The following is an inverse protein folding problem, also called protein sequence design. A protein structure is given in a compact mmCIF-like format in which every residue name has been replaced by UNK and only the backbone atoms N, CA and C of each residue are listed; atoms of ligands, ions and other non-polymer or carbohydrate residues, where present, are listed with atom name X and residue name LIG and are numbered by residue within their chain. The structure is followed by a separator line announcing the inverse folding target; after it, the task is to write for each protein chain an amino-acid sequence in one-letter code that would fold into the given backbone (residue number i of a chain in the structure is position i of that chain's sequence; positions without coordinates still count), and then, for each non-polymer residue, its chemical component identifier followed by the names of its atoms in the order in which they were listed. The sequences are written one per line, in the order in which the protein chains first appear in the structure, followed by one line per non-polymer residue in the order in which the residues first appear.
data_IF_129076537078
#
_entry.id   IF_129076537078
#
_cell.length_a   1.000
_cell.length_b   1.000
_cell.length_c   1.000
_cell.angle_alpha   90.00
_cell.angle_beta   90.00
_cell.angle_gamma   90.00
#
_symmetry.space_group_name_H-M   'P 1'
#
loop_
_entity.id
_entity.type
_entity.pdbx_description
1 polymer ?
#
# COMPACT_ATOMS: atom_id res chain seq x y z
N UNK A 1 -14.88 -2.88 31.07
CA UNK A 1 -13.92 -2.52 31.69
C UNK A 1 -12.68 -2.61 31.41
N UNK A 2 -12.02 -1.93 30.32
CA UNK A 2 -10.20 -2.00 29.82
C UNK A 2 -9.80 -1.36 31.30
N UNK A 3 -8.79 -2.37 31.43
CA UNK A 3 -7.68 -1.50 32.88
C UNK A 3 -6.97 -0.81 31.73
N UNK A 4 -6.64 0.52 31.88
CA UNK A 4 -6.14 1.24 31.59
C UNK A 4 -4.67 1.39 32.22
N UNK A 5 -3.46 0.39 31.07
CA UNK A 5 -2.44 0.55 31.21
C UNK A 5 -1.45 1.75 31.53
N UNK A 6 -1.43 2.17 33.04
CA UNK A 6 -0.71 3.65 33.87
C UNK A 6 0.52 3.12 33.05
N UNK A 7 1.51 4.09 32.39
CA UNK A 7 3.04 3.72 32.28
C UNK A 7 3.67 3.75 33.52
N UNK A 8 4.14 2.74 34.09
CA UNK A 8 5.08 2.29 35.04
C UNK A 8 5.99 3.94 35.39
N UNK A 9 5.84 4.33 36.58
CA UNK A 9 6.68 5.64 36.88
C UNK A 9 8.39 5.31 36.63
N UNK A 10 8.84 5.96 35.17
CA UNK A 10 10.40 5.81 35.29
C UNK A 10 10.86 6.76 36.20
N UNK A 11 11.83 5.84 36.84
CA UNK A 11 12.80 6.75 38.02
C UNK A 11 13.38 7.26 37.86
N UNK A 12 13.81 9.11 38.50
CA UNK A 12 13.88 10.42 37.91
C UNK A 12 15.16 10.36 37.85
N UNK A 13 16.05 9.18 38.37
CA UNK A 13 17.63 8.80 37.89
C UNK A 13 17.67 8.52 36.66
N UNK A 14 16.72 7.74 36.52
CA UNK A 14 17.06 6.49 34.80
C UNK A 14 15.99 7.97 33.64
N UNK A 15 15.58 8.77 34.20
CA UNK A 15 14.64 9.50 32.99
C UNK A 15 15.40 10.44 32.85
N UNK A 16 16.35 11.41 33.84
CA UNK A 16 17.72 12.25 33.34
C UNK A 16 19.12 11.62 32.73
N UNK A 17 19.14 9.94 32.75
CA UNK A 17 20.11 9.50 31.52
C UNK A 17 19.66 9.35 30.45
N UNK A 18 18.40 9.04 30.25
CA UNK A 18 17.68 8.99 28.68
C UNK A 18 17.54 10.64 27.87
N UNK A 19 17.45 11.17 28.94
CA UNK A 19 17.00 12.53 28.38
C UNK A 19 18.71 12.64 27.99
N UNK A 20 19.81 12.46 28.93
CA UNK A 20 21.12 12.91 28.65
C UNK A 20 21.42 12.21 27.29
N UNK A 21 21.18 11.18 27.42
CA UNK A 21 21.58 10.02 25.79
C UNK A 21 21.24 10.83 25.10
N UNK A 22 19.99 11.49 24.92
CA UNK A 22 18.72 11.94 23.81
C UNK A 22 20.07 13.03 23.87
N UNK A 23 20.40 14.06 24.79
CA UNK A 23 21.15 15.37 24.16
C UNK A 23 22.38 14.80 23.71
N UNK A 24 22.81 13.86 24.03
CA UNK A 24 23.95 13.22 23.05
C UNK A 24 23.84 13.41 22.07
N UNK A 25 22.47 12.18 21.75
CA UNK A 25 22.19 11.78 20.38
C UNK A 25 22.10 13.07 19.40
N UNK A 26 21.89 14.31 20.32
CA UNK A 26 21.33 15.46 19.17
C UNK A 26 22.36 16.62 18.78
N UNK A 27 23.37 16.24 19.86
CA UNK A 27 24.80 16.71 19.37
C UNK A 27 25.86 16.01 18.88
N UNK A 28 25.83 14.92 18.58
CA UNK A 28 26.81 13.56 18.03
C UNK A 28 26.72 14.27 17.03
N UNK A 29 27.62 14.51 16.11
CA UNK A 29 27.34 14.75 14.27
C UNK A 29 26.99 12.74 13.88
N UNK A 30 26.10 12.87 12.56
CA UNK A 30 25.67 11.40 12.54
C UNK A 30 26.96 10.61 12.00
N UNK A 31 27.32 9.83 12.48
CA UNK A 31 28.35 8.54 12.86
C UNK A 31 28.83 8.00 10.63
N UNK A 32 30.17 8.41 10.55
CA UNK A 32 30.41 7.64 9.54
C UNK A 32 29.93 6.29 9.05
N UNK A 33 29.49 6.27 8.09
CA UNK A 33 28.53 4.30 8.12
C UNK A 33 29.21 3.44 8.04
N UNK A 34 30.25 3.31 8.92
CA UNK A 34 30.80 2.26 9.57
C UNK A 34 31.59 2.55 10.91
N UNK A 35 30.79 2.05 11.80
CA UNK A 35 31.63 2.51 13.12
C UNK A 35 30.28 2.20 14.46
N UNK A 36 30.38 0.98 15.01
CA UNK A 36 29.33 0.46 16.12
C UNK A 36 29.32 1.44 17.38
N UNK A 37 27.95 1.89 17.80
CA UNK A 37 28.33 2.78 18.73
C UNK A 37 29.01 1.86 20.43
N UNK A 38 30.49 2.77 20.41
CA UNK A 38 31.22 2.17 21.65
C UNK A 38 30.57 2.77 22.57
N UNK A 39 29.86 1.32 23.66
CA UNK A 39 29.65 2.07 25.07
C UNK A 39 30.47 2.42 25.47
N UNK A 40 30.60 4.06 26.30
CA UNK A 40 31.25 4.54 27.38
C UNK A 40 31.16 3.95 28.72
N UNK A 41 32.01 4.22 29.43
CA UNK A 41 31.69 3.32 30.94
C UNK A 41 31.10 4.09 31.57
N UNK A 42 30.35 3.82 32.88
CA UNK A 42 29.21 4.18 33.65
C UNK A 42 30.36 5.65 34.40
N UNK A 43 29.98 6.57 33.45
CA UNK A 43 30.95 8.05 33.80
C UNK A 43 29.93 8.26 35.25
N UNK A 44 30.08 9.20 35.94
CA UNK A 44 29.06 9.62 37.17
C UNK A 44 28.27 11.21 36.23
N UNK A 45 26.68 10.92 36.33
CA UNK A 45 25.87 11.62 36.06
C UNK A 45 26.49 13.25 35.73
N UNK A 46 27.18 13.50 36.75
CA UNK A 46 27.76 15.07 36.85
C UNK A 46 28.96 15.34 35.90
N UNK A 47 29.68 14.41 35.58
CA UNK A 47 31.20 14.30 34.90
C UNK A 47 30.47 14.12 33.64
N UNK A 48 29.62 13.56 33.19
CA UNK A 48 28.42 13.37 31.89
C UNK A 48 27.49 14.82 31.42
N UNK A 49 27.30 15.29 32.23
CA UNK A 49 26.79 16.87 31.86
C UNK A 49 27.56 17.65 31.78
N UNK A 50 28.45 17.38 32.58
CA UNK A 50 30.01 18.69 32.50
C UNK A 50 30.68 18.70 30.73
N UNK A 51 30.83 17.52 30.38
CA UNK A 51 31.25 16.66 29.49
C UNK A 51 30.40 17.18 28.31
N UNK A 52 29.07 17.28 28.34
CA UNK A 52 28.45 17.76 27.06
C UNK A 52 28.33 19.23 27.41
N UNK A 53 28.22 19.72 28.40
CA UNK A 53 28.00 21.27 28.63
C UNK A 53 29.74 21.60 27.88
N UNK A 54 30.41 21.48 28.19
CA UNK A 54 32.03 22.00 27.27
C UNK A 54 31.98 21.18 25.88
N UNK A 55 31.15 20.57 25.36
CA UNK A 55 31.29 20.04 24.12
C UNK A 55 30.38 21.44 23.29
N UNK A 56 28.70 21.64 23.80
CA UNK A 56 28.23 22.53 23.39
C UNK A 56 28.89 23.69 23.31
N UNK A 57 29.27 23.86 24.75
CA UNK A 57 30.53 25.40 24.75
C UNK A 57 31.42 25.66 23.10
N UNK A 58 32.35 24.50 23.02
CA UNK A 58 32.98 24.80 21.99
C UNK A 58 32.76 24.09 20.76
N UNK A 59 31.46 23.99 20.57
CA UNK A 59 30.35 23.76 18.96
C UNK A 59 30.00 25.21 19.09
N UNK A 60 29.87 25.57 20.16
CA UNK A 60 28.94 27.04 20.16
C UNK A 60 30.43 28.10 19.22
N UNK A 61 31.88 27.91 20.37
CA UNK A 61 33.07 28.57 19.83
C UNK A 61 33.31 28.13 18.53
N UNK A 62 33.24 27.23 18.36
CA UNK A 62 33.83 27.01 16.67
C UNK A 62 32.85 27.38 15.46
N UNK A 63 31.16 27.22 16.18
CA UNK A 63 30.65 27.80 14.50
C UNK A 63 30.44 29.06 15.11
N UNK A 64 30.51 29.87 15.83
CA UNK A 64 30.61 31.10 16.37
C UNK A 64 31.45 32.05 15.87
N UNK A 65 32.95 31.18 15.39
CA UNK A 65 33.95 32.23 14.72
C UNK A 65 33.43 32.89 13.89
N UNK A 66 32.24 32.97 13.03
CA UNK A 66 31.68 34.21 12.20
C UNK A 66 30.73 34.79 12.58
N UNK A 67 30.28 34.83 14.25
CA UNK A 67 29.09 35.58 14.08
C UNK A 67 28.81 35.73 15.57
N UNK A 68 29.24 37.04 16.36
CA UNK A 68 29.07 37.63 17.35
C UNK A 68 27.82 37.43 17.84
N UNK A 69 26.72 37.25 17.07
CA UNK A 69 25.42 37.04 17.03
C UNK A 69 25.04 35.90 17.68
N UNK A 70 25.36 35.15 16.88
CA UNK A 70 25.18 33.58 17.42
C UNK A 70 25.20 33.56 19.15
N UNK A 71 26.81 34.04 19.93
CA UNK A 71 26.91 34.52 21.37
C UNK A 71 25.95 35.17 21.92
N UNK A 72 25.63 36.56 21.84
CA UNK A 72 24.57 37.18 21.90
C UNK A 72 23.26 36.72 22.24
N UNK A 73 23.14 35.93 21.57
CA UNK A 73 21.96 35.15 20.73
C UNK A 73 21.52 34.10 22.15
N UNK A 74 22.45 33.65 22.01
CA UNK A 74 22.89 32.36 23.50
C UNK A 74 23.03 32.60 24.85
N UNK A 75 23.75 33.77 24.69
CA UNK A 75 24.00 35.20 26.01
C UNK A 75 22.54 35.27 26.56
N UNK A 76 21.63 35.74 25.09
CA UNK A 76 20.13 36.26 25.82
C UNK A 76 19.20 35.43 25.74
N UNK A 77 19.19 33.78 25.58
CA UNK A 77 18.22 33.20 25.39
C UNK A 77 17.15 33.15 25.88
N UNK A 78 17.15 33.56 27.26
CA UNK A 78 15.79 33.62 27.94
C UNK A 78 14.73 34.48 27.80
N UNK A 79 15.50 35.79 27.64
CA UNK A 79 15.11 36.81 27.01
C UNK A 79 14.14 36.43 25.44
N UNK A 80 14.92 36.02 24.12
CA UNK A 80 14.50 35.93 22.96
C UNK A 80 13.64 34.30 23.09
N UNK A 81 13.34 33.36 24.42
CA UNK A 81 12.68 32.34 23.73
C UNK A 81 11.03 32.64 24.16
N UNK A 82 10.56 33.55 24.19
CA UNK A 82 9.11 33.83 23.56
C UNK A 82 8.71 34.52 22.15
N UNK A 83 10.08 34.54 21.39
CA UNK A 83 9.94 35.19 19.80
C UNK A 83 10.14 33.63 19.01
N UNK A 84 10.82 32.71 19.84
CA UNK A 84 11.22 31.18 19.25
C UNK A 84 9.52 30.41 19.10
N UNK A 85 8.70 30.66 20.21
CA UNK A 85 7.81 29.60 20.39
C UNK A 85 6.79 30.14 18.93
N UNK A 86 7.25 30.28 17.73
CA UNK A 86 6.18 30.20 16.96
C UNK A 86 5.33 29.15 16.48
N UNK A 87 4.98 28.24 17.52
CA UNK A 87 4.54 27.27 17.11
C UNK A 87 3.47 26.50 18.06
N UNK A 88 3.16 27.16 19.54
CA UNK A 88 1.97 27.08 20.15
C UNK A 88 1.32 28.35 19.74
N UNK A 89 0.44 27.93 19.32
CA UNK A 89 -0.81 28.67 18.79
C UNK A 89 -1.52 29.51 19.93
N UNK A 90 -1.68 31.15 19.33
CA UNK A 90 -2.82 31.85 20.40
C UNK A 90 -3.03 31.44 21.38
N UNK A 91 -2.32 31.54 22.98
CA UNK A 91 -3.11 31.18 23.96
C UNK A 91 -4.38 32.23 23.65
N UNK A 92 -5.56 31.33 24.53
CA UNK A 92 -7.00 32.30 24.34
C UNK A 92 -6.52 33.65 25.43
N UNK A 93 -5.79 33.60 26.38
CA UNK A 93 -5.02 35.01 26.51
C UNK A 93 -4.92 36.59 25.39
N UNK A 94 -4.41 35.90 24.30
CA UNK A 94 -4.68 37.02 23.58
C UNK A 94 -5.34 37.42 22.72
N UNK A 95 -6.45 36.61 22.44
CA UNK A 95 -8.10 37.00 22.12
C UNK A 95 -8.71 37.72 23.28
N UNK A 96 -8.87 37.33 24.40
CA UNK A 96 -9.10 38.30 25.34
C UNK A 96 -8.80 39.67 25.85
N UNK A 97 -7.76 40.07 25.14
CA UNK A 97 -7.27 41.34 25.19
C UNK A 97 -7.73 42.34 23.76
N UNK A 98 -8.52 41.65 22.85
CA UNK A 98 -9.02 42.15 21.57
C UNK A 98 -10.27 43.15 21.64
N UNK A 99 -10.35 43.96 21.22
CA UNK A 99 -11.63 44.89 21.10
C UNK A 99 -12.22 44.57 20.36
N UNK A 100 -13.72 44.16 20.87
CA UNK A 100 -15.03 43.95 20.59
C UNK A 100 -15.12 44.07 18.79
N UNK A 101 -14.45 45.42 17.98
CA UNK A 101 -14.45 45.62 16.64
C UNK A 101 -13.76 44.92 16.32
N UNK A 102 -11.95 44.69 16.61
CA UNK A 102 -11.58 43.63 15.93
C UNK A 102 -11.99 41.98 16.11
N UNK A 103 -12.40 41.79 17.29
CA UNK A 103 -13.52 40.73 16.93
C UNK A 103 -13.99 40.18 15.89
N UNK A 104 -15.13 41.12 15.52
CA UNK A 104 -16.28 41.56 14.41
C UNK A 104 -15.56 41.28 13.39
N UNK A 105 -14.44 42.54 13.12
CA UNK A 105 -13.73 42.05 11.69
C UNK A 105 -13.05 40.72 11.65
N UNK A 106 -12.58 40.21 12.49
CA UNK A 106 -12.29 38.86 11.96
C UNK A 106 -13.31 37.79 11.76
N UNK A 107 -14.32 38.10 12.32
CA UNK A 107 -15.76 37.21 12.32
C UNK A 107 -16.38 37.37 10.97
N UNK A 108 -16.19 37.97 10.33
CA UNK A 108 -16.46 38.64 9.34
C UNK A 108 -15.36 38.21 8.13
N UNK A 109 -14.00 38.63 8.34
CA UNK A 109 -13.33 38.14 7.70
C UNK A 109 -13.07 36.41 7.45
N UNK A 110 -13.73 35.64 8.60
CA UNK A 110 -13.50 34.14 8.65
C UNK A 110 -15.23 33.46 8.26
N UNK A 111 -16.05 34.84 7.61
CA UNK A 111 -17.59 34.41 7.32
C UNK A 111 -17.58 33.63 6.25
N UNK A 112 -16.67 33.28 5.42
CA UNK A 112 -16.89 32.42 3.98
C UNK A 112 -16.50 31.16 4.73
N UNK A 113 -15.24 31.02 5.53
CA UNK A 113 -14.64 29.64 6.03
C UNK A 113 -16.07 28.96 7.15
N UNK A 114 -16.52 30.14 8.05
CA UNK A 114 -17.33 29.64 9.34
C UNK A 114 -18.63 28.80 8.27
N UNK A 115 -19.34 29.57 6.72
CA UNK A 115 -20.03 29.04 6.42
C UNK A 115 -19.59 27.76 5.57
N UNK A 116 -18.53 27.51 4.46
CA UNK A 116 -17.81 26.00 4.44
C UNK A 116 -18.01 24.77 5.06
N UNK A 117 -17.28 25.40 6.76
CA UNK A 117 -16.86 24.61 7.70
C UNK A 117 -19.01 24.22 8.00
N UNK A 118 -19.82 25.14 8.35
CA UNK A 118 -21.09 24.62 8.43
C UNK A 118 -21.93 23.52 7.53
N UNK A 119 -21.34 23.75 6.17
CA UNK A 119 -21.69 22.55 5.19
C UNK A 119 -20.55 21.71 5.37
N UNK A 120 -19.81 21.74 5.36
CA UNK A 120 -18.99 20.44 6.03
C UNK A 120 -19.34 19.67 7.15
N UNK A 121 -19.54 20.44 8.06
CA UNK A 121 -20.44 19.51 9.21
C UNK A 121 -21.51 18.60 8.73
N UNK A 122 -22.42 19.37 8.16
CA UNK A 122 -23.89 19.06 7.65
C UNK A 122 -23.36 17.84 6.83
N UNK A 123 -22.76 18.07 6.07
CA UNK A 123 -22.09 16.45 5.13
C UNK A 123 -22.15 15.40 6.20
N UNK A 124 -21.18 16.11 6.93
CA UNK A 124 -20.52 15.00 7.84
C UNK A 124 -21.88 14.40 9.00
N UNK A 125 -22.73 15.07 9.21
CA UNK A 125 -23.83 14.58 10.20
C UNK A 125 -24.81 14.01 8.85
N UNK A 126 -25.07 13.92 8.31
CA UNK A 126 -25.74 12.93 6.90
C UNK A 126 -25.20 12.09 6.73
N UNK A 127 -23.29 11.64 7.03
CA UNK A 127 -23.00 10.58 6.83
C UNK A 127 -23.25 9.40 7.77
N UNK A 128 -22.40 10.46 9.18
CA UNK A 128 -22.88 9.96 10.24
C UNK A 128 -24.61 9.14 10.39
N UNK A 129 -25.51 9.59 10.32
CA UNK A 129 -26.59 9.54 10.06
C UNK A 129 -27.00 8.02 9.01
N UNK A 130 -25.99 8.17 8.08
CA UNK A 130 -25.79 6.64 7.35
C UNK A 130 -24.81 5.58 7.65
N UNK A 131 -24.72 6.18 9.03
CA UNK A 131 -23.50 5.09 9.53
C UNK A 131 -22.18 4.71 8.77
N UNK A 132 -21.57 5.92 8.25
CA UNK A 132 -20.22 5.73 7.14
C UNK A 132 -19.06 5.93 8.18
N UNK A 133 -18.99 6.64 9.20
CA UNK A 133 -18.18 7.55 9.79
C UNK A 133 -17.21 6.77 10.64
N UNK A 134 -17.28 5.24 10.78
CA UNK A 134 -16.37 4.65 11.25
C UNK A 134 -15.80 3.73 10.65
N UNK A 135 -16.47 2.55 10.56
CA UNK A 135 -16.01 1.59 9.04
C UNK A 135 -17.30 1.07 8.07
N UNK A 136 -18.40 1.61 8.21
CA UNK A 136 -19.54 1.43 7.83
C UNK A 136 -19.99 0.21 8.13
N UNK A 137 -20.63 -0.16 7.17
CA UNK A 137 -21.15 -2.11 7.61
C UNK A 137 -19.91 -2.96 7.64
N UNK A 138 -18.43 -2.63 7.55
CA UNK A 138 -17.79 -3.13 7.26
C UNK A 138 -17.25 -4.04 8.32
N UNK A 139 -17.38 -3.93 10.08
CA UNK A 139 -17.59 -5.13 10.94
C UNK A 139 -18.62 -5.86 10.77
N UNK A 140 -19.80 -5.61 10.08
CA UNK A 140 -20.71 -6.82 9.32
C UNK A 140 -20.16 -7.95 8.73
N UNK A 141 -19.38 -7.61 7.65
CA UNK A 141 -18.72 -8.05 6.71
C UNK A 141 -17.32 -9.09 7.08
N UNK A 142 -17.20 -8.72 8.43
CA UNK A 142 -15.72 -9.39 8.86
C UNK A 142 -16.09 -10.99 9.15
N UNK A 143 -17.42 -11.33 8.52
CA UNK A 143 -17.67 -12.49 8.93
C UNK A 143 -17.78 -13.50 7.88
N UNK A 144 -18.38 -12.34 6.48
CA UNK A 144 -18.14 -12.78 5.02
C UNK A 144 -16.58 -13.10 4.73
N UNK A 145 -15.72 -12.72 5.60
CA UNK A 145 -14.27 -13.29 4.93
C UNK A 145 -14.46 -14.52 5.17
N UNK A 146 -14.43 -15.30 5.60
CA UNK A 146 -14.35 -16.72 6.35
C UNK A 146 -15.05 -17.96 5.05
N UNK A 147 -16.51 -16.97 4.49
CA UNK A 147 -17.58 -18.07 4.19
C UNK A 147 -16.84 -17.58 2.62
N UNK A 148 -16.14 -16.40 2.21
CA UNK A 148 -15.74 -16.22 1.03
C UNK A 148 -14.34 -16.92 0.72
N UNK A 149 -13.11 -16.76 1.96
CA UNK A 149 -12.07 -17.94 1.94
C UNK A 149 -12.25 -19.40 1.61
N UNK A 150 -13.55 -19.82 2.26
CA UNK A 150 -13.64 -21.26 2.27
C UNK A 150 -14.52 -21.54 0.13
N UNK A 151 -15.16 -20.71 0.26
CA UNK A 151 -16.14 -20.59 -0.81
C UNK A 151 -15.01 -20.14 -2.42
N UNK A 152 -14.01 -19.34 -1.81
CA UNK A 152 -12.55 -19.50 -2.77
C UNK A 152 -12.15 -20.68 -2.98
N UNK A 153 -11.80 -21.48 -2.20
CA UNK A 153 -11.16 -23.02 -1.55
C UNK A 153 -11.66 -23.67 -2.32
N UNK A 154 -13.02 -23.62 -2.16
CA UNK A 154 -13.47 -24.64 -2.74
C UNK A 154 -13.72 -25.01 -4.62
N UNK A 155 -14.30 -23.36 -4.74
CA UNK A 155 -14.14 -22.96 -6.41
C UNK A 155 -12.42 -23.48 -7.04
N UNK A 156 -11.70 -23.53 -6.48
CA UNK A 156 -10.24 -23.95 -7.20
C UNK A 156 -10.20 -25.18 -7.35
N UNK A 157 -10.48 -26.32 -7.15
CA UNK A 157 -10.42 -27.26 -7.03
C UNK A 157 -11.80 -28.08 -8.79
N UNK A 158 -12.92 -27.00 -8.33
CA UNK A 158 -13.77 -27.39 -9.32
C UNK A 158 -13.56 -26.13 -10.55
N UNK A 159 -12.72 -25.37 -9.98
CA UNK A 159 -12.18 -25.36 -11.72
C UNK A 159 -10.99 -26.13 -12.67
N UNK A 160 -10.40 -26.65 -11.55
CA UNK A 160 -9.46 -27.29 -12.20
C UNK A 160 -10.20 -28.81 -12.81
N UNK A 161 -11.22 -29.05 -12.18
CA UNK A 161 -11.63 -30.45 -12.71
C UNK A 161 -12.59 -30.01 -14.06
N UNK A 162 -12.84 -28.79 -14.33
CA UNK A 162 -13.82 -28.27 -15.62
C UNK A 162 -12.37 -28.07 -16.89
N UNK A 163 -11.30 -27.73 -16.50
CA UNK A 163 -10.27 -28.11 -17.27
C UNK A 163 -9.63 -29.10 -17.88
N UNK A 164 -9.76 -30.31 -16.98
CA UNK A 164 -9.09 -31.38 -17.21
C UNK A 164 -10.59 -32.40 -18.02
N UNK A 165 -11.81 -31.99 -17.76
CA UNK A 165 -12.72 -32.24 -18.66
C UNK A 165 -12.67 -31.56 -20.22
N UNK A 166 -12.40 -30.41 -19.88
CA UNK A 166 -12.48 -29.53 -21.33
C UNK A 166 -11.31 -30.25 -22.05
N UNK A 167 -9.90 -30.61 -21.53
CA UNK A 167 -9.56 -31.25 -22.08
C UNK A 167 -9.68 -32.92 -23.07
N UNK A 168 -10.31 -33.30 -22.31
CA UNK A 168 -10.81 -34.91 -22.35
C UNK A 168 -11.77 -34.78 -23.57
N UNK A 169 -12.74 -33.60 -23.74
CA UNK A 169 -13.85 -33.56 -24.77
C UNK A 169 -12.93 -32.69 -25.95
N UNK A 170 -11.91 -31.88 -25.91
CA UNK A 170 -10.88 -31.71 -26.44
C UNK A 170 -10.46 -32.70 -27.54
N UNK A 171 -9.64 -34.00 -26.54
CA UNK A 171 -9.19 -34.62 -27.42
C UNK A 171 -10.30 -35.96 -27.86
N UNK A 172 -11.24 -36.00 -27.58
CA UNK A 172 -12.51 -36.52 -28.07
C UNK A 172 -12.63 -35.92 -29.17
N UNK A 173 -12.98 -35.34 -29.30
CA UNK A 173 -12.99 -34.14 -30.69
C UNK A 173 -12.37 -34.55 -31.54
N UNK A 174 -11.04 -34.27 -30.99
CA UNK A 174 -9.93 -34.60 -32.41
C UNK A 174 -9.53 -35.58 -32.56
N UNK A 175 -9.74 -37.12 -31.29
CA UNK A 175 -9.80 -38.64 -32.37
C UNK A 175 -11.15 -38.38 -32.83
N UNK A 176 -12.32 -38.10 -32.86
CA UNK A 176 -13.48 -38.00 -33.39
C UNK A 176 -12.84 -37.65 -34.69
N UNK A 177 -12.49 -36.34 -34.77
CA UNK A 177 -12.36 -35.94 -36.66
C UNK A 177 -11.13 -36.63 -37.31
N UNK A 178 -9.95 -36.67 -36.54
CA UNK A 178 -9.20 -38.07 -37.28
C UNK A 178 -9.67 -39.58 -37.64
N UNK A 179 -10.92 -39.80 -36.94
CA UNK A 179 -11.52 -41.30 -37.42
C UNK A 179 -12.52 -40.65 -38.84
N UNK A 180 -12.82 -39.77 -38.73
CA UNK A 180 -13.92 -38.87 -39.94
C UNK A 180 -12.77 -38.76 -40.99
N UNK A 181 -11.68 -38.07 -40.71
CA UNK A 181 -10.74 -38.69 -41.84
C UNK A 181 -10.09 -39.16 -42.50
N UNK A 182 -9.87 -40.37 -41.78
CA UNK A 182 -9.54 -41.65 -42.18
C UNK A 182 -10.44 -42.73 -43.02
N UNK A 183 -11.93 -42.40 -42.01
CA UNK A 183 -13.21 -43.28 -43.07
C UNK A 183 -13.70 -42.29 -44.72
N UNK A 184 -13.17 -41.34 -44.50
CA UNK A 184 -13.35 -40.44 -45.34
C UNK A 184 -12.21 -40.64 -46.35
N UNK A 185 -11.28 -40.89 -46.30
CA UNK A 185 -9.73 -41.59 -47.06
C UNK A 185 -10.18 -42.90 -47.83
N UNK A 186 -10.73 -43.54 -46.81
CA UNK A 186 -11.21 -44.93 -46.94
C UNK A 186 -12.23 -44.94 -48.05
N UNK A 187 -13.17 -44.34 -47.78
CA UNK A 187 -14.27 -43.93 -48.87
C UNK A 187 -13.40 -43.56 -50.34
N UNK A 188 -12.90 -42.49 -50.00
CA UNK A 188 -12.20 -42.11 -51.43
C UNK A 188 -11.62 -43.23 -52.34
N UNK A 189 -10.77 -44.01 -51.09
CA UNK A 189 -9.86 -45.27 -52.38
C UNK A 189 -10.96 -46.51 -52.56
N UNK A 190 -12.04 -46.45 -52.05
CA UNK A 190 -13.09 -47.21 -52.71
C UNK A 190 -13.95 -46.44 -53.91
N UNK A 191 -14.13 -45.78 -53.81
CA UNK A 191 -14.64 -45.15 -55.10
C UNK A 191 -13.67 -44.94 -56.04
N UNK A 192 -12.30 -45.03 -55.87
CA UNK A 192 -11.62 -44.97 -56.67
C UNK A 192 -11.68 -46.17 -57.48
N UNK A 193 -11.42 -47.61 -56.55
CA UNK A 193 -11.37 -48.93 -56.94
C UNK A 193 -12.45 -49.13 -57.70
N UNK A 194 -14.21 -49.10 -57.36
CA UNK A 194 -14.90 -48.99 -57.67
C UNK A 194 -15.24 -48.18 -59.20
N UNK A 195 -14.76 -47.14 -59.37
CA UNK A 195 -14.50 -46.52 -61.07
C UNK A 195 -13.62 -47.28 -61.71
N UNK A 196 -12.37 -47.67 -60.86
CA UNK A 196 -11.46 -48.30 -62.02
C UNK A 196 -12.03 -50.03 -62.43
N UNK A 197 -13.19 -50.26 -61.47
CA UNK A 197 -13.58 -51.57 -61.51
C UNK A 197 -14.47 -51.44 -62.85
N UNK A 198 -15.52 -50.27 -62.73
CA UNK A 198 -16.41 -49.88 -63.94
C UNK A 198 -15.68 -49.75 -64.93
N UNK A 199 -14.74 -48.68 -65.23
CA UNK A 199 -14.08 -48.28 -66.38
C UNK A 199 -13.48 -49.80 -66.77
N UNK A 200 -12.81 -50.68 -66.12
CA UNK A 200 -12.57 -52.10 -66.94
C UNK A 200 -13.26 -52.81 -67.18
N UNK A 201 -14.61 -52.71 -66.46
CA UNK A 201 -15.98 -53.54 -67.12
C UNK A 201 -16.70 -52.53 -68.58
N UNK A 202 -16.69 -51.65 -68.49
CA UNK A 202 -17.16 -50.83 -69.67
C UNK A 202 -16.20 -51.44 -70.77
N UNK A 203 -14.57 -51.25 -70.83
CA UNK A 203 -13.72 -51.47 -71.63
C UNK A 203 -13.83 -52.73 -72.26
N UNK A 204 -14.26 -53.96 -71.54
CA UNK A 204 -14.38 -55.27 -71.80
C UNK A 204 -16.29 -55.38 -72.42
N UNK A 205 -17.33 -55.06 -71.98
CA UNK A 205 -18.18 -55.07 -72.57
C UNK A 205 -18.36 -53.89 -73.94
N UNK A 206 -17.48 -53.17 -74.28
CA UNK A 206 -17.36 -52.52 -75.28
C UNK A 206 -16.30 -53.21 -76.31
N UNK A 207 -15.41 -54.26 -75.74
CA UNK A 207 -14.46 -55.41 -76.53
C UNK A 207 -15.51 -56.42 -77.05
N UNK A 208 -16.43 -56.90 -76.27
CA UNK A 208 -17.70 -57.63 -76.69
C UNK A 208 -18.88 -57.51 -77.99
N UNK A 209 -18.94 -55.77 -77.68
CA UNK A 209 -19.92 -55.15 -78.42
C UNK A 209 -19.66 -54.66 -79.35
N UNK A 210 -18.31 -54.73 -79.76
CA UNK A 210 -17.63 -54.30 -81.37
C UNK A 210 -18.46 -54.98 -82.39
N UNK A 211 -19.30 -55.44 -82.98
CA UNK A 211 -19.61 -55.95 -83.77
C UNK A 211 -18.75 -56.02 -85.09
N UNK A 212 -17.95 -57.54 -84.95
CA UNK A 212 -17.64 -57.35 -86.34
C UNK A 212 -18.27 -57.08 -87.79
N UNK A 213 -17.42 -55.72 -87.73
CA UNK A 213 -17.88 -55.10 -89.42
C UNK A 213 -17.10 -55.23 -90.19
N UNK A 214 -16.95 -56.83 -90.68
CA UNK A 214 -17.11 -57.72 -91.81
C UNK A 214 -17.11 -57.40 -93.06
N UNK A 215 -16.10 -56.04 -94.22
CA UNK A 215 -16.72 -56.21 -95.49
C UNK A 215 -16.40 -57.34 -95.90
#
# INVERSE_FOLDING_TARGET
MALEEQPRPISPATALELRLRFLEQVLAPPPPSNGAPSPPARVPLTRHVAALQEQLRTIVDKRANGSDAIKHFVANYDANAPLLSIGTLSNESDLEGLTAEAKATLVLEAEHEIRTLEKDLRELQVLDEQNVVDAGGLPEHEQLKETLAQTRSAAVPLSRKYSDLEARMTMLLQRYNHHISTMSELFVSWDDLLTEAETTLTRLEKARDQPLDIS
#
